data_IF_265002580111
#
_entry.id   IF_265002580111
#
_cell.length_a   1.000
_cell.length_b   1.000
_cell.length_c   1.000
_cell.angle_alpha   90.00
_cell.angle_beta   90.00
_cell.angle_gamma   90.00
#
_symmetry.space_group_name_H-M   'P 1'
#
loop_
_entity.id
_entity.type
_entity.pdbx_description
1 polymer ?
#
# COMPACT_ATOMS: atom_id res chain seq x y z
N UNK A 1 8.48 2.43 28.46
CA UNK A 1 6.85 2.60 28.11
C UNK A 1 6.66 3.33 27.34
N UNK A 2 6.50 2.94 25.70
CA UNK A 2 5.97 3.89 24.70
C UNK A 2 4.53 3.90 25.57
N UNK A 3 3.99 5.26 25.36
CA UNK A 3 2.77 5.80 25.34
C UNK A 3 1.60 5.00 24.22
N UNK A 4 0.75 4.21 24.80
CA UNK A 4 -0.50 3.44 23.56
C UNK A 4 -0.97 4.55 22.72
N UNK A 5 -1.20 4.63 21.49
CA UNK A 5 -1.93 5.15 20.68
C UNK A 5 -3.52 5.05 21.09
N UNK A 6 -4.56 5.50 22.30
CA UNK A 6 -4.96 6.48 21.42
C UNK A 6 -4.54 7.79 21.23
N UNK A 7 -4.80 8.78 22.31
CA UNK A 7 -6.34 9.16 23.22
C UNK A 7 -7.43 8.70 22.75
N UNK A 8 -8.61 8.66 24.01
CA UNK A 8 -9.72 7.70 23.71
C UNK A 8 -10.44 8.41 22.10
N UNK A 9 -11.33 7.70 20.99
CA UNK A 9 -11.86 7.20 20.68
C UNK A 9 -13.26 6.62 21.94
N UNK A 10 -13.86 6.56 21.78
CA UNK A 10 -15.04 5.62 22.99
C UNK A 10 -16.19 4.53 22.61
N UNK A 11 -15.34 3.93 21.70
CA UNK A 11 -16.06 2.59 20.97
C UNK A 11 -16.76 2.46 19.89
N UNK A 12 -16.91 1.31 18.79
CA UNK A 12 -16.03 0.38 18.97
C UNK A 12 -15.78 -0.21 17.59
N UNK A 13 -14.80 -0.56 17.06
CA UNK A 13 -14.51 -1.21 15.82
C UNK A 13 -14.72 -0.37 14.42
N UNK A 14 -14.57 1.08 14.66
CA UNK A 14 -14.31 1.70 13.24
C UNK A 14 -13.33 3.01 13.50
N UNK A 15 -12.52 2.78 14.53
CA UNK A 15 -11.47 3.46 14.00
C UNK A 15 -10.01 2.93 14.81
N UNK A 16 -9.16 3.82 14.38
CA UNK A 16 -7.66 2.93 14.30
C UNK A 16 -6.82 4.22 14.89
N UNK A 17 -5.25 4.03 15.35
CA UNK A 17 -4.66 5.23 15.32
C UNK A 17 -3.39 4.69 15.10
N UNK A 18 -2.61 5.38 14.69
CA UNK A 18 -0.98 4.91 14.31
C UNK A 18 -0.40 6.24 14.98
N UNK A 19 0.81 5.88 15.54
CA UNK A 19 1.80 7.09 16.19
C UNK A 19 3.13 5.92 15.54
N UNK A 20 4.30 7.00 15.17
CA UNK A 20 5.86 7.02 15.44
C UNK A 20 6.73 7.48 15.81
N UNK A 21 7.65 7.26 15.89
CA UNK A 21 9.01 7.75 16.96
C UNK A 21 9.84 8.98 16.07
N UNK A 22 9.19 9.24 14.48
CA UNK A 22 9.35 10.13 13.75
C UNK A 22 8.85 11.51 14.42
N UNK A 23 7.27 11.67 15.29
CA UNK A 23 6.64 12.28 15.45
C UNK A 23 5.29 12.39 14.71
N UNK A 24 5.05 11.76 13.98
CA UNK A 24 3.83 11.40 12.62
C UNK A 24 2.79 10.74 13.78
N UNK A 25 1.52 11.30 13.99
CA UNK A 25 0.45 10.64 14.50
C UNK A 25 -1.04 10.35 13.44
N UNK A 26 -1.38 9.75 13.29
CA UNK A 26 -2.25 9.48 12.30
C UNK A 26 -3.68 8.64 12.92
N UNK A 27 -4.78 9.12 12.61
CA UNK A 27 -5.99 8.83 13.66
C UNK A 27 -7.04 8.53 12.15
N UNK A 28 -7.88 7.42 12.41
CA UNK A 28 -8.89 7.44 11.60
C UNK A 28 -10.50 7.02 12.23
N UNK A 29 -11.17 7.77 11.64
CA UNK A 29 -12.65 8.06 12.05
C UNK A 29 -13.51 7.31 10.65
N UNK A 30 -14.20 5.79 10.84
CA UNK A 30 -15.11 5.81 9.80
C UNK A 30 -16.47 6.24 10.30
N UNK A 31 -17.26 6.08 9.18
CA UNK A 31 -18.99 6.39 9.32
C UNK A 31 -19.51 5.94 7.94
N UNK A 32 -20.18 5.10 8.17
CA UNK A 32 -21.19 4.37 7.04
C UNK A 32 -20.10 3.98 5.59
N UNK A 33 -20.21 4.47 4.53
CA UNK A 33 -19.07 4.57 3.53
C UNK A 33 -17.89 5.44 2.93
N UNK A 34 -17.80 6.29 4.42
CA UNK A 34 -16.70 7.09 4.26
C UNK A 34 -15.54 6.93 5.34
N UNK A 35 -14.15 7.10 5.27
CA UNK A 35 -13.13 7.28 6.34
C UNK A 35 -12.68 8.56 5.67
N UNK A 36 -12.51 8.91 7.29
CA UNK A 36 -12.11 10.35 7.69
C UNK A 36 -10.49 10.15 8.29
N UNK A 37 -9.52 10.65 8.06
CA UNK A 37 -8.15 10.47 8.35
C UNK A 37 -7.70 11.85 8.42
N UNK A 38 -7.66 12.21 9.98
CA UNK A 38 -6.45 13.61 10.53
C UNK A 38 -4.92 12.43 10.70
N UNK A 39 -4.35 13.73 10.48
CA UNK A 39 -2.61 13.41 10.02
C UNK A 39 -1.78 15.05 11.13
N UNK A 40 -1.70 14.00 11.89
CA UNK A 40 -0.46 15.56 13.37
C UNK A 40 0.83 15.02 12.78
N UNK A 41 1.75 16.03 12.80
CA UNK A 41 3.16 15.91 13.03
C UNK A 41 3.96 17.27 13.65
N UNK A 42 4.44 17.14 14.59
CA UNK A 42 5.23 18.51 15.43
C UNK A 42 5.67 19.17 14.52
N UNK A 43 5.05 20.56 15.02
CA UNK A 43 5.28 21.83 14.20
C UNK A 43 4.66 22.26 12.99
N UNK A 44 3.75 21.60 12.77
CA UNK A 44 3.16 21.23 11.10
C UNK A 44 1.62 21.51 11.50
N UNK A 45 0.94 22.32 10.54
CA UNK A 45 -0.83 22.23 10.92
C UNK A 45 -1.39 21.04 10.21
N UNK A 46 -2.73 20.31 11.62
CA UNK A 46 -3.40 19.07 11.78
C UNK A 46 -3.45 19.25 9.90
N UNK A 47 -3.13 17.93 9.26
CA UNK A 47 -4.62 17.64 8.02
C UNK A 47 -5.12 16.87 8.23
N UNK A 48 -6.33 17.01 7.32
CA UNK A 48 -8.10 15.92 7.32
C UNK A 48 -7.96 15.77 5.94
N UNK A 49 -8.74 14.55 5.59
CA UNK A 49 -8.63 14.28 4.16
C UNK A 49 -9.91 13.13 4.58
N UNK A 50 -10.72 12.74 3.47
CA UNK A 50 -11.96 11.51 3.61
C UNK A 50 -11.33 10.46 2.09
N UNK A 51 -11.25 9.35 2.68
CA UNK A 51 -11.59 8.16 1.73
C UNK A 51 -13.20 7.69 1.18
N UNK A 52 -13.33 7.64 0.41
CA UNK A 52 -14.51 6.52 -0.05
C UNK A 52 -14.25 5.28 0.59
N UNK A 53 -15.19 4.63 1.06
CA UNK A 53 -14.82 2.64 1.12
C UNK A 53 -16.46 2.44 1.09
N UNK A 54 -16.30 0.84 0.39
CA UNK A 54 -17.57 -0.22 -0.21
C UNK A 54 -18.45 -0.08 1.30
N UNK A 55 -18.20 0.03 2.23
CA UNK A 55 -18.74 -0.62 3.72
C UNK A 55 -18.38 -1.85 3.90
N UNK A 56 -17.40 -2.83 2.99
CA UNK A 56 -17.26 -3.81 4.04
C UNK A 56 -16.69 -4.09 5.49
N UNK A 57 -16.32 -5.03 5.63
CA UNK A 57 -15.71 -5.38 7.53
C UNK A 57 -14.67 -5.35 7.61
N UNK A 58 -13.91 -5.61 6.27
CA UNK A 58 -12.30 -5.70 5.68
C UNK A 58 -12.18 -3.95 4.96
N UNK A 59 -12.54 -3.18 5.07
CA UNK A 59 -12.96 -2.14 4.62
C UNK A 59 -12.23 -0.52 5.53
N UNK A 60 -11.81 0.11 4.93
CA UNK A 60 -11.12 0.89 6.11
C UNK A 60 -10.04 1.23 6.91
N UNK A 61 -9.58 -0.27 6.64
CA UNK A 61 -7.95 -0.43 7.44
C UNK A 61 -7.13 1.05 7.63
N UNK A 62 -6.72 1.10 8.49
CA UNK A 62 -5.28 2.16 8.60
C UNK A 62 -4.24 1.79 8.30
N UNK A 63 -2.88 2.18 7.68
CA UNK A 63 -1.82 1.42 7.62
C UNK A 63 -0.65 2.48 7.50
N UNK A 64 0.11 2.85 8.24
CA UNK A 64 1.76 3.45 8.05
C UNK A 64 2.55 2.86 7.19
N UNK A 65 3.03 3.13 6.29
CA UNK A 65 4.31 2.42 5.47
C UNK A 65 5.35 3.68 4.79
N UNK A 66 6.53 3.72 4.95
CA UNK A 66 7.68 4.18 4.08
C UNK A 66 7.86 3.77 3.22
N UNK A 67 7.28 3.69 2.06
CA UNK A 67 6.97 3.06 0.49
C UNK A 67 8.01 3.63 -0.18
N UNK A 68 8.10 5.01 -0.32
CA UNK A 68 9.39 5.15 -0.83
C UNK A 68 10.79 5.86 0.36
N UNK A 69 11.76 5.84 -0.04
CA UNK A 69 13.00 6.00 0.61
C UNK A 69 13.12 8.04 1.43
N UNK A 70 12.23 8.45 1.63
CA UNK A 70 11.88 9.34 2.64
C UNK A 70 11.96 9.37 4.01
N UNK A 71 12.01 10.60 4.72
CA UNK A 71 11.52 10.17 6.26
C UNK A 71 10.35 9.99 6.93
N UNK A 72 9.24 10.92 6.33
CA UNK A 72 8.02 10.43 6.38
C UNK A 72 7.29 8.86 5.49
N UNK A 73 6.57 8.49 6.83
CA UNK A 73 5.48 7.59 6.16
C UNK A 73 4.71 7.85 5.32
N UNK A 74 4.15 7.08 4.19
CA UNK A 74 2.91 7.31 3.50
C UNK A 74 1.87 6.32 4.46
N UNK A 75 0.52 6.90 4.28
CA UNK A 75 -0.71 6.85 4.64
C UNK A 75 -1.51 6.10 3.55
N UNK A 76 -1.70 4.93 4.56
CA UNK A 76 -2.28 3.72 3.47
C UNK A 76 -4.01 3.67 3.81
N UNK A 77 -5.26 3.39 3.36
CA UNK A 77 -6.52 3.01 3.92
C UNK A 77 -6.76 2.36 2.86
N UNK A 78 -7.61 1.36 3.50
CA UNK A 78 -8.26 0.32 2.74
C UNK A 78 -9.50 0.82 2.38
N UNK A 79 -9.63 0.33 1.14
CA UNK A 79 -11.50 1.18 0.36
C UNK A 79 -12.34 -0.56 -0.20
N UNK A 80 -11.31 -1.39 -0.24
CA UNK A 80 -12.00 -2.33 -1.53
C UNK A 80 -13.20 -2.24 -1.96
N UNK A 81 -12.61 -3.19 -3.63
CA UNK A 81 -13.70 -2.74 -4.71
C UNK A 81 -13.61 -3.81 -6.01
N UNK A 82 -12.76 -4.72 -5.11
CA UNK A 82 -12.13 -5.78 -6.04
C UNK A 82 -12.12 -7.38 -5.12
N UNK A 83 -12.85 -7.90 -4.79
CA UNK A 83 -13.33 -9.05 -3.86
C UNK A 83 -12.52 -10.70 -4.17
N UNK A 84 -11.50 -10.77 -3.27
CA UNK A 84 -10.93 -12.04 -3.32
C UNK A 84 -11.05 -12.55 -1.57
N UNK A 85 -11.65 -13.23 -1.01
CA UNK A 85 -11.86 -13.05 0.74
C UNK A 85 -10.39 -13.80 1.19
N UNK A 86 -10.14 -13.01 1.92
CA UNK A 86 -8.97 -13.86 2.77
C UNK A 86 -7.91 -12.53 3.73
N UNK A 87 -7.20 -11.86 3.04
CA UNK A 87 -6.44 -10.86 3.13
C UNK A 87 -6.09 -9.57 2.79
N UNK A 88 -6.41 -9.94 1.50
CA UNK A 88 -5.90 -8.88 0.09
C UNK A 88 -6.89 -7.17 0.07
N UNK A 89 -6.38 -6.39 0.08
CA UNK A 89 -7.57 -5.46 -0.48
C UNK A 89 -6.92 -4.21 -1.30
N UNK A 90 -7.82 -3.65 -1.99
CA UNK A 90 -7.17 -2.43 -2.62
C UNK A 90 -7.16 -1.42 -1.34
N UNK A 91 -6.08 -0.53 -1.60
CA UNK A 91 -5.60 -0.02 -0.81
C UNK A 91 -5.29 1.70 -1.21
N UNK A 92 -6.43 2.64 -0.86
CA UNK A 92 -5.93 4.38 -1.41
C UNK A 92 -4.41 5.00 -1.04
N UNK A 93 -3.77 5.63 -1.36
CA UNK A 93 -2.44 5.90 -0.78
C UNK A 93 -2.28 7.20 -0.91
N UNK A 94 -1.53 7.68 0.73
CA UNK A 94 -1.24 9.17 0.33
C UNK A 94 0.17 9.48 1.03
N UNK A 95 0.88 10.38 0.37
CA UNK A 95 2.68 10.72 0.83
C UNK A 95 2.52 11.97 1.91
N UNK A 96 3.06 11.89 2.92
CA UNK A 96 3.39 12.82 3.95
C UNK A 96 4.08 13.94 3.75
N UNK A 97 4.33 15.43 3.39
CA UNK A 97 5.21 15.84 3.04
C UNK A 97 5.51 17.39 4.26
N UNK A 98 5.80 17.49 4.96
CA UNK A 98 5.69 18.94 5.92
C UNK A 98 3.79 18.96 6.19
N UNK A 99 3.58 19.74 5.90
CA UNK A 99 2.30 19.90 6.12
C UNK A 99 1.33 19.78 5.01
N UNK A 100 1.45 19.06 3.69
CA UNK A 100 1.15 18.39 2.81
C UNK A 100 1.14 17.26 2.90
N UNK A 101 -0.33 16.51 2.47
CA UNK A 101 -0.69 15.68 2.45
C UNK A 101 -1.13 15.20 0.62
N UNK A 102 -0.39 14.40 -0.08
CA UNK A 102 -0.64 14.11 -1.18
C UNK A 102 -0.94 13.09 -1.90
N UNK A 103 -2.19 12.75 -2.53
CA UNK A 103 -3.04 11.16 -3.38
C UNK A 103 -2.08 10.93 -3.89
N UNK A 104 -1.62 9.80 -3.71
CA UNK A 104 -1.01 8.91 -4.76
C UNK A 104 -1.63 7.77 -5.92
N UNK A 105 -3.04 7.66 -5.54
CA UNK A 105 -4.12 6.41 -6.64
C UNK A 105 -3.80 5.01 -5.18
N UNK A 106 -3.77 4.26 -5.90
CA UNK A 106 -3.92 3.35 -5.24
C UNK A 106 -3.05 1.99 -5.50
N UNK A 107 -2.80 0.95 -4.05
CA UNK A 107 -1.83 -0.16 -4.25
C UNK A 107 -2.98 -1.44 -3.71
N UNK A 108 -2.72 -2.62 -4.59
CA UNK A 108 -3.64 -3.54 -4.05
C UNK A 108 -2.56 -4.79 -3.74
N UNK A 109 -3.11 -5.48 -2.49
CA UNK A 109 -2.20 -6.40 -1.97
C UNK A 109 -2.43 -6.63 -0.23
N UNK A 110 -1.78 -7.24 0.78
CA UNK A 110 -1.83 -6.96 2.28
C UNK A 110 -0.51 -6.52 3.03
N UNK A 111 0.62 -6.54 1.77
CA UNK A 111 1.74 -6.01 2.50
C UNK A 111 2.76 -5.04 1.48
N UNK A 112 2.77 -3.91 1.93
CA UNK A 112 3.75 -3.21 1.16
C UNK A 112 5.18 -2.71 1.28
N UNK A 113 6.56 -2.38 0.33
CA UNK A 113 7.54 -2.17 0.95
C UNK A 113 8.47 -1.33 0.00
N UNK A 114 9.40 -0.41 -0.01
CA UNK A 114 9.71 0.31 -0.55
C UNK A 114 11.08 -0.94 -1.21
N UNK A 115 11.24 -1.29 -2.34
CA UNK A 115 11.90 -2.23 -3.11
C UNK A 115 13.01 -1.72 -3.69
N UNK A 116 13.24 -0.46 -3.33
CA UNK A 116 14.68 -0.06 -3.83
C UNK A 116 14.53 0.87 -5.43
N UNK A 117 15.21 1.72 -5.42
CA UNK A 117 15.47 2.63 -7.25
C UNK A 117 14.02 2.97 -7.53
N UNK A 118 13.02 3.66 -6.21
CA UNK A 118 12.23 4.22 -6.59
C UNK A 118 10.85 3.07 -6.87
N UNK A 119 10.70 2.18 -6.49
CA UNK A 119 9.94 0.99 -6.39
C UNK A 119 9.23 0.71 -5.26
N UNK A 120 7.98 0.31 -5.25
CA UNK A 120 7.34 0.17 -4.04
C UNK A 120 6.45 -1.54 -4.69
N UNK A 121 6.65 -2.62 -3.90
CA UNK A 121 6.49 -3.45 -3.61
C UNK A 121 4.87 -3.42 -3.26
N UNK A 122 4.34 -4.87 -3.51
CA UNK A 122 3.03 -4.38 -2.86
C UNK A 122 3.03 -6.57 -2.89
N UNK A 123 2.40 -7.18 -2.14
CA UNK A 123 2.06 -8.86 -2.44
C UNK A 123 0.92 -8.99 -1.84
N UNK A 124 0.51 -9.79 -2.73
CA UNK A 124 -1.07 -10.22 -2.62
C UNK A 124 -0.75 -11.66 -2.90
N UNK A 125 -2.06 -12.34 -2.21
CA UNK A 125 -2.36 -13.97 -1.62
C UNK A 125 -3.02 -14.21 -2.00
N UNK A 126 -3.46 -15.36 -1.72
CA UNK A 126 -4.87 -16.69 -2.26
C UNK A 126 -4.78 -17.77 -3.58
N UNK A 127 -5.76 -17.16 -4.49
CA UNK A 127 -6.13 -18.35 -5.66
C UNK A 127 -4.95 -17.94 -6.93
N UNK A 128 -4.29 -16.48 -6.92
CA UNK A 128 -3.30 -16.31 -7.27
C UNK A 128 -2.48 -15.46 -7.08
N UNK A 129 -1.61 -15.59 -5.96
CA UNK A 129 -0.54 -14.97 -5.70
C UNK A 129 0.41 -14.19 -6.33
N UNK A 130 0.99 -13.22 -6.08
CA UNK A 130 1.75 -12.05 -6.89
C UNK A 130 2.76 -10.88 -6.43
N UNK A 131 3.56 -10.90 -6.60
CA UNK A 131 3.83 -9.52 -6.19
C UNK A 131 3.75 -8.36 -7.47
N UNK A 132 3.09 -7.00 -7.55
CA UNK A 132 3.28 -6.29 -7.86
C UNK A 132 4.20 -4.89 -7.45
N UNK A 133 5.25 -4.80 -8.52
CA UNK A 133 6.04 -3.83 -8.36
C UNK A 133 5.62 -2.56 -9.38
N UNK A 134 5.43 -1.29 -8.52
CA UNK A 134 4.79 0.12 -8.94
C UNK A 134 5.98 1.06 -8.84
N UNK A 135 5.49 2.50 -9.45
CA UNK A 135 6.74 3.77 -9.42
C UNK A 135 5.33 4.32 -9.31
N UNK A 136 5.84 5.68 -8.39
CA UNK A 136 5.18 7.12 -8.81
C UNK A 136 5.85 7.45 -9.81
N UNK A 137 4.66 8.03 -10.41
CA UNK A 137 4.86 8.68 -11.84
C UNK A 137 3.45 9.64 -12.13
N UNK A 138 3.39 10.92 -12.85
CA UNK A 138 2.77 11.99 -12.98
C UNK A 138 1.99 11.81 -12.07
N UNK A 139 2.35 12.09 -10.17
CA UNK A 139 1.44 12.09 -9.12
C UNK A 139 1.36 11.07 -8.23
N UNK A 140 0.86 9.79 -9.46
CA UNK A 140 0.13 8.59 -8.70
C UNK A 140 1.39 7.19 -8.56
N UNK A 141 0.84 5.97 -7.78
CA UNK A 141 1.46 4.75 -8.49
C UNK A 141 1.03 4.55 -9.80
N UNK A 142 1.94 3.84 -11.01
CA UNK A 142 1.79 2.85 -11.72
C UNK A 142 2.46 1.65 -11.71
N UNK A 143 1.79 1.24 -12.25
CA UNK A 143 2.38 -0.39 -12.25
C UNK A 143 3.41 -0.70 -12.94
N UNK A 144 4.58 -1.26 -12.88
CA UNK A 144 5.89 -1.65 -13.81
C UNK A 144 5.86 -3.20 -14.30
N UNK A 145 5.85 -3.83 -13.57
CA UNK A 145 5.89 -5.23 -13.53
C UNK A 145 5.17 -6.02 -12.14
N UNK A 146 4.62 -7.27 -12.47
CA UNK A 146 4.31 -8.13 -11.76
C UNK A 146 5.10 -9.41 -11.91
N UNK A 147 5.05 -10.55 -10.32
CA UNK A 147 5.92 -11.80 -10.55
C UNK A 147 4.92 -12.59 -9.62
N UNK A 148 5.02 -13.85 -10.39
CA UNK A 148 4.38 -14.80 -9.80
C UNK A 148 3.17 -15.27 -9.37
N UNK A 149 2.10 -14.67 -10.71
CA UNK A 149 0.74 -14.47 -10.78
C UNK A 149 0.39 -16.33 -11.54
N UNK A 150 0.20 -17.05 -10.25
CA UNK A 150 -0.86 -18.30 -10.70
C UNK A 150 -1.84 -17.93 -10.85
N UNK A 151 -2.12 -18.46 -12.21
CA UNK A 151 -3.71 -18.01 -12.72
C UNK A 151 -4.46 -18.80 -12.10
N UNK A 152 -4.70 -19.67 -11.31
CA UNK A 152 -5.70 -20.59 -11.00
C UNK A 152 -5.78 -21.36 -10.05
N UNK A 153 -6.26 -21.28 -8.79
CA UNK A 153 -6.85 -21.70 -7.09
C UNK A 153 -5.35 -22.02 -6.72
N UNK A 154 -4.10 -21.69 -7.47
CA UNK A 154 -2.55 -21.54 -6.46
C UNK A 154 -2.37 -23.15 -7.06
N UNK A 155 -2.27 -23.08 -8.44
CA UNK A 155 -1.43 -23.93 -9.05
C UNK A 155 -1.08 -22.76 -10.27
N UNK A 156 0.13 -23.13 -10.99
CA UNK A 156 0.91 -22.04 -11.82
C UNK A 156 0.97 -23.10 -13.07
N UNK A 157 0.28 -22.42 -14.23
CA UNK A 157 0.15 -22.44 -15.51
C UNK A 157 1.58 -22.73 -15.89
N UNK A 158 2.63 -23.42 -16.59
CA UNK A 158 3.79 -23.55 -17.06
C UNK A 158 3.66 -22.57 -18.02
N UNK A 159 2.95 -22.16 -18.74
CA UNK A 159 2.89 -21.18 -19.96
C UNK A 159 2.63 -19.78 -19.44
N UNK A 160 2.31 -19.51 -18.30
CA UNK A 160 2.61 -17.87 -18.15
C UNK A 160 3.92 -17.81 -17.34
N UNK A 161 4.62 -16.57 -18.36
CA UNK A 161 6.01 -16.25 -17.55
C UNK A 161 6.14 -15.75 -16.02
N UNK A 162 7.01 -16.27 -15.15
CA UNK A 162 7.37 -15.54 -13.82
C UNK A 162 7.06 -14.32 -13.95
N UNK A 163 7.63 -13.62 -14.87
CA UNK A 163 7.23 -12.18 -14.91
C UNK A 163 6.43 -11.38 -15.86
N UNK A 164 5.54 -10.24 -15.55
CA UNK A 164 4.87 -9.87 -16.76
C UNK A 164 5.35 -8.38 -16.51
N UNK A 165 6.02 -7.93 -17.52
CA UNK A 165 5.94 -6.53 -17.77
C UNK A 165 4.84 -5.69 -17.77
N UNK A 166 4.21 -4.61 -17.27
CA UNK A 166 3.04 -3.76 -17.20
C UNK A 166 3.19 -3.09 -18.77
N UNK A 167 2.58 -3.02 -20.25
CA UNK A 167 2.86 -2.60 -20.98
C UNK A 167 2.49 -0.92 -21.24
N UNK A 168 1.62 -0.30 -20.45
CA UNK A 168 1.21 1.04 -20.35
C UNK A 168 2.97 1.61 -19.55
N UNK A 169 3.07 1.44 -18.95
CA UNK A 169 4.75 1.30 -18.06
C UNK A 169 5.98 1.35 -19.14
N UNK A 170 6.20 2.40 -19.66
CA UNK A 170 7.67 2.69 -20.62
C UNK A 170 8.85 2.41 -19.18
N UNK A 171 9.29 1.86 -19.29
CA UNK A 171 10.33 1.10 -17.73
C UNK A 171 11.22 2.38 -18.50
N UNK A 172 11.66 3.08 -17.04
CA UNK A 172 12.64 4.05 -17.34
C UNK A 172 13.80 3.44 -17.83
N UNK A 173 15.34 4.30 -18.73
CA UNK A 173 16.35 3.01 -18.58
C UNK A 173 17.17 3.06 -17.73
N UNK A 174 17.03 3.55 -16.52
CA UNK A 174 17.61 3.31 -15.26
C UNK A 174 17.52 1.86 -15.02
N UNK A 175 16.60 1.27 -15.36
CA UNK A 175 16.13 -0.17 -15.11
C UNK A 175 15.97 -1.07 -16.20
N UNK A 176 17.12 -1.25 -16.46
CA UNK A 176 17.66 -2.03 -17.68
C UNK A 176 16.55 -4.00 -17.53
N UNK A 177 16.42 -3.76 -16.53
CA UNK A 177 16.07 -5.59 -16.16
C UNK A 177 14.95 -5.47 -15.00
N UNK A 178 13.75 -5.07 -15.32
CA UNK A 178 12.70 -4.64 -14.08
C UNK A 178 12.19 -6.37 -14.10
N UNK A 179 12.00 -7.31 -14.41
CA UNK A 179 12.02 -8.84 -14.49
C UNK A 179 12.52 -9.16 -13.04
N UNK A 180 14.12 -9.28 -13.42
CA UNK A 180 15.51 -9.87 -12.50
C UNK A 180 15.34 -8.89 -11.15
N UNK A 181 15.04 -7.51 -11.07
CA UNK A 181 15.04 -6.50 -9.97
C UNK A 181 13.65 -7.04 -9.19
N UNK A 182 12.31 -7.53 -9.85
CA UNK A 182 11.03 -7.59 -8.64
C UNK A 182 11.51 -8.97 -9.00
N UNK A 183 12.13 -10.16 -9.05
CA UNK A 183 12.75 -11.84 -8.89
C UNK A 183 13.50 -11.57 -7.55
N UNK A 184 14.41 -10.90 -7.47
CA UNK A 184 15.45 -10.54 -6.68
C UNK A 184 14.69 -10.02 -5.63
N UNK A 185 13.86 -9.62 -5.64
CA UNK A 185 13.15 -8.84 -4.42
C UNK A 185 12.08 -9.64 -3.94
N UNK A 186 11.50 -10.12 -4.48
CA UNK A 186 10.52 -11.28 -4.22
C UNK A 186 11.52 -12.58 -3.07
N UNK A 187 12.51 -13.24 -4.10
CA UNK A 187 13.19 -13.79 -3.29
C UNK A 187 13.52 -13.43 -2.08
N UNK A 188 14.42 -12.21 -1.98
CA UNK A 188 14.69 -11.27 -0.15
C UNK A 188 13.29 -11.50 0.37
N UNK A 189 12.22 -11.36 0.15
CA UNK A 189 11.10 -11.31 0.98
C UNK A 189 10.58 -12.75 1.33
N UNK A 190 11.32 -13.66 0.63
CA UNK A 190 11.20 -15.36 1.23
C UNK A 190 10.42 -16.30 0.07
N UNK A 191 9.48 -15.27 -0.87
CA UNK A 191 8.56 -15.59 -2.50
C UNK A 191 9.24 -16.77 -2.85
N UNK A 192 8.82 -17.38 -3.25
CA UNK A 192 9.40 -19.07 -4.40
C UNK A 192 8.47 -18.95 -5.38
N UNK A 193 9.16 -18.41 -6.39
CA UNK A 193 8.29 -18.40 -7.95
C UNK A 193 8.42 -19.60 -8.34
#
# INVERSE_FOLDING_TARGET
MTLECPRQYRGSSNQDCVAEDTGYRVTKRQHDKQVTVTVEHAGAATQTFEVPVDGYSGSGALLLRRLLGGSAPDVLVSTTSSGAHGQNSTWAVWSLSGDSVVPRGTLYGTEFWDAGSGLVASYASGGGWSVEFSRLRDGAFQSVVAVGRADTAGVRDPTVPDCTVSPSSAAPASVTDPCGLAMRQAQRHGLTT
#
